data_IF_848856354538
#
_entry.id   IF_848856354538
#
_cell.length_a   1.000
_cell.length_b   1.000
_cell.length_c   1.000
_cell.angle_alpha   90.00
_cell.angle_beta   90.00
_cell.angle_gamma   90.00
#
_symmetry.space_group_name_H-M   'P 1'
#
loop_
_entity.id
_entity.type
_entity.pdbx_description
1 polymer ?
#
# COMPACT_ATOMS: atom_id res chain seq x y z
N UNK A 1 13.67 -55.02 -16.17
CA UNK A 1 14.11 -54.37 -14.51
C UNK A 1 13.68 -53.16 -14.65
N UNK A 2 12.64 -52.54 -14.29
CA UNK A 2 11.68 -51.08 -14.31
C UNK A 2 12.43 -49.87 -13.02
N UNK A 3 12.94 -49.46 -13.55
CA UNK A 3 13.38 -48.14 -13.05
C UNK A 3 12.33 -47.10 -11.95
N UNK A 4 12.69 -46.58 -10.82
CA UNK A 4 12.42 -46.34 -9.94
C UNK A 4 11.97 -44.74 -10.31
N UNK A 5 10.99 -44.68 -9.86
CA UNK A 5 10.28 -42.94 -10.38
C UNK A 5 11.01 -42.06 -8.64
N UNK A 6 11.33 -41.48 -8.52
CA UNK A 6 11.45 -40.87 -7.32
C UNK A 6 10.20 -40.00 -7.02
N UNK A 7 9.69 -40.02 -6.14
CA UNK A 7 8.65 -38.58 -5.72
C UNK A 7 9.34 -37.82 -5.25
N UNK A 8 8.88 -36.59 -6.43
CA UNK A 8 9.22 -34.98 -5.62
C UNK A 8 8.07 -34.43 -5.22
N UNK A 9 8.43 -34.25 -3.77
CA UNK A 9 7.16 -33.46 -2.59
C UNK A 9 7.14 -32.15 -3.87
N UNK A 10 6.14 -31.80 -4.01
CA UNK A 10 5.98 -30.31 -4.26
C UNK A 10 5.49 -29.09 -3.23
N UNK A 11 6.24 -28.68 -2.70
CA UNK A 11 6.20 -27.96 -1.85
C UNK A 11 5.08 -26.68 -1.91
N UNK A 12 4.16 -26.83 -1.61
CA UNK A 12 3.04 -26.01 -1.13
C UNK A 12 3.25 -24.51 -0.74
N UNK A 13 3.83 -23.64 -1.48
CA UNK A 13 4.16 -22.49 -0.87
C UNK A 13 2.74 -21.41 -0.47
N UNK A 14 2.42 -21.47 0.83
CA UNK A 14 1.16 -20.76 1.19
C UNK A 14 1.34 -18.92 0.78
N UNK A 15 0.99 -18.35 -0.01
CA UNK A 15 1.39 -16.70 -0.09
C UNK A 15 0.30 -16.25 1.33
N UNK A 16 1.02 -15.82 2.11
CA UNK A 16 0.53 -14.83 3.16
C UNK A 16 -0.62 -13.59 2.62
N UNK A 17 -1.54 -13.61 2.82
CA UNK A 17 -2.70 -12.47 2.38
C UNK A 17 -2.54 -11.90 4.36
N UNK A 18 -1.49 -10.75 4.49
CA UNK A 18 -2.01 -10.08 5.58
C UNK A 18 -3.00 -10.32 6.38
N UNK A 19 -3.43 -10.62 7.42
CA UNK A 19 -4.46 -10.75 8.14
C UNK A 19 -4.28 -9.53 9.57
N UNK A 20 -3.26 -8.90 9.56
CA UNK A 20 -3.27 -8.01 10.56
C UNK A 20 -2.30 -6.50 9.96
N UNK A 21 -3.03 -5.26 10.50
CA UNK A 21 -2.33 -4.19 10.01
C UNK A 21 -1.02 -4.05 10.23
N UNK A 22 -0.02 -3.77 9.97
CA UNK A 22 1.24 -3.11 10.52
C UNK A 22 1.37 -1.61 10.60
N UNK A 23 1.36 -0.99 12.01
CA UNK A 23 0.96 -0.01 12.13
C UNK A 23 2.38 1.18 12.05
N UNK A 24 3.61 0.53 12.60
CA UNK A 24 4.31 1.00 13.23
C UNK A 24 5.78 0.25 12.23
N UNK A 25 6.34 1.34 11.93
CA UNK A 25 7.74 1.09 11.39
C UNK A 25 8.71 0.55 12.28
N UNK A 26 9.38 0.40 13.11
CA UNK A 26 9.86 -0.30 13.87
C UNK A 26 9.35 -2.03 14.26
N UNK A 27 8.31 -2.01 14.24
CA UNK A 27 7.13 -3.36 14.39
C UNK A 27 7.37 -3.73 12.54
N UNK A 28 7.40 -3.00 12.36
CA UNK A 28 7.43 -3.60 10.13
C UNK A 28 8.75 -3.85 10.23
N UNK A 29 9.91 -3.38 10.53
CA UNK A 29 11.39 -4.13 10.84
C UNK A 29 11.61 -5.18 10.75
N UNK A 30 10.79 -5.86 12.05
CA UNK A 30 10.94 -7.27 12.26
C UNK A 30 10.39 -8.06 11.76
N UNK A 31 9.07 -7.76 11.21
CA UNK A 31 8.41 -9.03 10.74
C UNK A 31 7.48 -8.41 9.13
N UNK A 32 8.99 -8.26 8.18
CA UNK A 32 8.18 -7.20 6.52
C UNK A 32 7.68 -8.49 5.89
N UNK A 33 8.22 -9.57 6.11
CA UNK A 33 7.84 -11.17 5.06
C UNK A 33 6.57 -10.96 5.09
N UNK A 34 5.71 -11.49 6.16
CA UNK A 34 4.66 -11.24 6.75
C UNK A 34 3.23 -10.22 5.92
N UNK A 35 3.61 -9.47 4.87
CA UNK A 35 2.93 -7.63 5.11
C UNK A 35 3.51 -7.49 3.46
N UNK A 36 3.66 -8.21 2.75
CA UNK A 36 3.87 -7.50 1.12
C UNK A 36 3.15 -7.87 0.22
N UNK A 37 2.60 -7.13 -1.08
CA UNK A 37 2.47 -7.13 -2.22
C UNK A 37 2.65 -8.29 -3.50
N UNK A 38 4.07 -8.88 -2.75
CA UNK A 38 4.53 -9.79 -3.50
C UNK A 38 4.54 -11.46 -2.92
N UNK A 39 4.26 -12.26 -4.37
CA UNK A 39 3.84 -13.94 -3.84
C UNK A 39 4.87 -14.59 -2.91
N UNK A 40 6.32 -14.22 -2.98
CA UNK A 40 7.30 -14.41 -2.27
C UNK A 40 8.03 -13.94 -1.66
N UNK A 41 7.66 -13.44 -0.07
CA UNK A 41 8.45 -12.91 0.14
C UNK A 41 9.50 -11.58 0.21
N UNK A 42 8.88 -10.12 0.41
CA UNK A 42 9.48 -9.27 0.47
C UNK A 42 10.20 -8.83 1.69
N UNK A 43 11.26 -9.79 2.17
CA UNK A 43 11.92 -9.25 3.56
C UNK A 43 12.96 -8.11 3.43
N UNK A 44 12.76 -6.99 3.95
CA UNK A 44 14.03 -5.88 4.19
C UNK A 44 15.42 -5.77 4.81
N UNK A 45 16.27 -5.66 4.23
CA UNK A 45 17.43 -6.16 4.84
C UNK A 45 18.00 -4.72 6.04
N UNK A 46 18.34 -4.62 6.73
CA UNK A 46 18.90 -3.89 8.02
C UNK A 46 20.40 -4.09 7.62
N UNK A 47 21.17 -3.09 7.37
CA UNK A 47 21.15 -1.52 7.42
C UNK A 47 21.42 -0.90 6.10
N UNK A 48 20.83 -1.66 4.94
CA UNK A 48 20.75 -1.12 3.57
C UNK A 48 19.13 -0.70 2.99
N UNK A 49 18.02 -0.49 4.52
CA UNK A 49 17.00 -0.42 4.40
C UNK A 49 16.71 1.54 4.32
N UNK A 50 16.85 2.17 3.51
CA UNK A 50 15.70 3.46 4.14
C UNK A 50 13.91 3.65 4.55
N UNK A 51 14.19 3.29 5.52
CA UNK A 51 12.61 3.81 6.28
C UNK A 51 12.30 4.81 6.57
N UNK A 52 11.38 5.53 5.94
CA UNK A 52 10.93 7.05 7.06
C UNK A 52 9.73 6.08 7.99
N UNK A 53 9.85 7.41 9.42
CA UNK A 53 9.15 6.81 10.32
C UNK A 53 7.45 7.59 10.35
N UNK A 54 6.92 7.36 9.04
CA UNK A 54 5.58 8.11 9.17
C UNK A 54 5.06 6.77 9.37
N UNK A 55 3.67 7.38 10.33
CA UNK A 55 2.66 6.52 10.70
C UNK A 55 1.13 6.32 10.24
N UNK A 56 0.87 5.24 10.89
CA UNK A 56 -0.13 4.64 9.68
C UNK A 56 -1.55 5.20 10.02
N UNK A 57 -2.50 5.74 9.78
CA UNK A 57 -3.53 6.43 10.10
C UNK A 57 -4.55 5.32 9.30
N UNK A 58 -4.97 4.51 9.74
CA UNK A 58 -6.24 3.43 9.94
C UNK A 58 -7.47 3.91 8.73
N UNK A 59 -7.64 3.30 7.78
CA UNK A 59 -9.15 3.35 7.04
C UNK A 59 -9.71 2.15 7.54
N UNK A 60 -11.13 2.19 7.81
CA UNK A 60 -12.11 1.06 8.32
C UNK A 60 -13.17 1.34 7.40
N UNK A 61 -13.67 2.40 6.93
CA UNK A 61 -14.37 2.17 5.93
C UNK A 61 -14.26 3.27 4.49
N UNK A 62 -15.34 3.24 3.93
CA UNK A 62 -15.18 4.11 2.33
C UNK A 62 -14.51 4.70 1.34
N UNK A 63 -14.71 5.56 1.00
CA UNK A 63 -13.49 5.89 -0.23
C UNK A 63 -12.75 6.77 0.62
N UNK A 64 -12.02 6.79 1.36
CA UNK A 64 -11.62 7.74 2.26
C UNK A 64 -10.03 7.80 2.53
N UNK A 65 -9.47 6.22 1.64
CA UNK A 65 -7.76 6.26 1.43
C UNK A 65 -7.12 7.62 1.03
N UNK A 66 -6.98 8.40 0.20
CA UNK A 66 -6.77 9.84 -0.19
C UNK A 66 -6.46 10.33 1.59
N UNK A 67 -7.69 10.57 2.05
CA UNK A 67 -7.58 11.41 3.36
C UNK A 67 -6.62 10.53 4.39
N UNK A 68 -7.03 9.80 4.24
CA UNK A 68 -6.05 8.53 5.63
C UNK A 68 -4.70 8.80 5.28
N UNK A 69 -4.57 8.63 4.31
CA UNK A 69 -3.18 8.65 3.21
C UNK A 69 -2.42 10.02 3.63
N UNK A 70 -2.94 11.32 3.91
CA UNK A 70 -2.93 12.37 3.56
C UNK A 70 -2.38 12.62 5.33
N UNK A 71 -3.49 12.20 6.01
CA UNK A 71 -3.30 12.13 7.44
C UNK A 71 -2.00 11.68 7.96
N UNK A 72 -1.33 10.86 7.34
CA UNK A 72 -0.27 9.72 7.64
C UNK A 72 1.02 11.12 7.25
N UNK A 73 0.83 11.78 5.70
CA UNK A 73 1.59 12.81 5.93
C UNK A 73 1.45 13.83 6.70
N UNK A 74 0.44 14.26 7.10
CA UNK A 74 0.76 15.64 7.98
C UNK A 74 1.25 15.54 9.32
N UNK A 75 0.90 14.12 9.81
CA UNK A 75 1.20 13.63 11.35
C UNK A 75 2.95 13.44 11.13
N UNK A 76 3.18 13.05 9.87
CA UNK A 76 4.57 13.25 9.47
C UNK A 76 5.43 14.28 9.46
N UNK A 77 5.05 15.60 8.97
CA UNK A 77 5.73 16.71 9.55
C UNK A 77 5.46 17.22 10.42
N UNK A 78 4.12 17.84 10.86
CA UNK A 78 3.66 18.32 11.68
C UNK A 78 3.64 17.80 13.18
N UNK A 79 3.69 15.98 13.61
CA UNK A 79 3.93 15.33 14.63
C UNK A 79 2.96 14.24 14.35
N UNK A 80 2.95 13.41 15.63
CA UNK A 80 1.98 12.11 15.91
C UNK A 80 0.61 12.89 15.78
N UNK A 81 -0.42 12.00 15.61
CA UNK A 81 -2.05 12.29 15.87
C UNK A 81 -2.73 14.12 16.01
N UNK A 82 -1.50 14.56 14.84
CA UNK A 82 -1.89 16.12 14.35
C UNK A 82 -3.20 15.95 14.02
N UNK A 83 -3.86 15.14 13.19
CA UNK A 83 -5.04 14.76 12.25
C UNK A 83 -5.38 13.30 11.91
N UNK A 84 -6.18 13.44 12.12
CA UNK A 84 -7.34 11.86 11.69
C UNK A 84 -7.94 11.72 10.15
N UNK A 85 -7.49 11.02 9.19
CA UNK A 85 -8.19 10.62 8.81
C UNK A 85 -9.12 10.72 7.98
N UNK A 86 -9.87 10.11 9.20
CA UNK A 86 -11.94 10.61 9.24
C UNK A 86 -12.14 11.64 9.43
N UNK A 87 -11.46 12.70 10.42
CA UNK A 87 -11.57 14.27 10.69
C UNK A 87 -11.58 14.76 9.03
N UNK A 88 -11.01 14.34 8.39
CA UNK A 88 -10.20 15.03 7.02
C UNK A 88 -11.76 14.76 6.39
N UNK A 89 -12.05 13.20 6.17
CA UNK A 89 -13.20 12.66 5.32
C UNK A 89 -14.95 13.49 6.12
N UNK A 90 -15.01 13.33 6.84
CA UNK A 90 -16.02 14.23 7.19
C UNK A 90 -16.25 15.54 6.97
N UNK A 91 -15.31 16.44 7.30
CA UNK A 91 -15.33 17.39 6.71
C UNK A 91 -15.12 18.09 5.27
N UNK A 92 -14.32 17.33 4.86
CA UNK A 92 -14.23 17.24 3.34
C UNK A 92 -14.23 16.01 2.89
N UNK A 93 -15.55 16.11 2.00
CA UNK A 93 -15.68 14.46 1.46
C UNK A 93 -15.24 14.75 0.47
N UNK A 94 -15.02 13.93 -0.67
CA UNK A 94 -14.48 13.86 -2.05
C UNK A 94 -15.60 14.16 -2.87
N UNK A 95 -15.39 14.91 -4.03
CA UNK A 95 -16.08 15.25 -4.78
C UNK A 95 -17.23 14.22 -5.94
N UNK A 96 -16.08 13.15 -6.04
CA UNK A 96 -16.89 12.19 -6.51
C UNK A 96 -16.71 10.76 -5.12
N UNK A 97 -17.93 10.88 -4.97
CA UNK A 97 -17.53 9.28 -3.73
C UNK A 97 -17.49 8.11 -4.08
N UNK A 98 -17.59 8.02 -5.42
CA UNK A 98 -17.47 6.76 -6.34
C UNK A 98 -15.85 6.74 -6.43
N UNK A 99 -15.33 7.68 -7.28
CA UNK A 99 -13.76 7.71 -7.36
C UNK A 99 -12.86 8.13 -6.33
N UNK A 100 -13.44 8.60 -5.48
CA UNK A 100 -12.51 9.02 -4.12
C UNK A 100 -11.82 10.52 -4.29
N UNK A 101 -10.52 11.06 -3.71
CA UNK A 101 -10.35 12.18 -3.99
C UNK A 101 -9.46 12.19 -5.07
N UNK A 102 -9.53 12.99 -5.72
CA UNK A 102 -8.60 13.64 -6.90
C UNK A 102 -7.09 14.71 -6.28
N UNK A 103 -6.11 14.00 -6.83
CA UNK A 103 -4.99 14.73 -6.46
C UNK A 103 -5.34 16.40 -6.09
N UNK A 104 -6.53 16.82 -7.23
CA UNK A 104 -5.86 18.33 -6.70
C UNK A 104 -7.09 18.65 -5.47
N UNK A 105 -7.76 17.77 -5.02
CA UNK A 105 -8.04 17.73 -3.84
C UNK A 105 -7.42 17.86 -2.58
N UNK A 106 -6.56 16.74 -2.64
CA UNK A 106 -5.54 16.21 -2.08
C UNK A 106 -4.42 17.19 -1.83
N UNK A 107 -3.78 18.02 -2.98
CA UNK A 107 -3.01 19.38 -2.91
C UNK A 107 -3.84 20.29 -1.86
N UNK A 108 -5.16 20.51 -2.58
CA UNK A 108 -5.61 21.75 -1.69
C UNK A 108 -6.11 20.99 -0.50
N UNK A 109 -6.44 20.10 0.39
CA UNK A 109 -6.21 19.43 1.91
C UNK A 109 -4.65 19.66 2.32
N UNK A 110 -3.87 19.09 1.26
CA UNK A 110 -2.16 19.63 1.71
C UNK A 110 -2.01 21.07 2.08
N UNK A 111 -2.54 22.27 1.62
CA UNK A 111 -2.02 23.70 2.11
C UNK A 111 -3.04 23.77 2.80
N UNK A 112 -4.23 22.87 3.03
CA UNK A 112 -4.99 23.78 4.16
C UNK A 112 -4.67 23.61 6.09
N UNK A 113 -3.60 22.02 5.36
CA UNK A 113 -2.63 22.01 6.65
C UNK A 113 -1.75 22.47 6.78
N UNK A 114 -1.33 23.74 6.33
CA UNK A 114 -0.09 24.05 6.08
C UNK A 114 1.31 23.44 5.34
N UNK A 115 0.80 22.60 4.25
CA UNK A 115 2.21 21.76 3.80
C UNK A 115 2.24 21.94 2.57
N UNK A 116 3.04 23.00 2.16
CA UNK A 116 3.61 22.87 0.45
C UNK A 116 3.73 21.52 -0.31
N UNK A 117 2.65 21.54 -1.52
CA UNK A 117 2.84 20.12 -1.91
C UNK A 117 2.77 20.87 -3.84
N UNK A 118 3.43 19.23 -4.41
CA UNK A 118 3.62 19.58 -5.55
C UNK A 118 2.73 18.44 -6.19
N UNK A 119 2.44 18.33 -7.41
CA UNK A 119 2.17 17.35 -8.31
C UNK A 119 3.31 17.31 -8.96
N UNK A 120 4.03 16.15 -9.52
CA UNK A 120 5.20 15.61 -10.72
C UNK A 120 4.72 14.57 -11.20
N UNK A 121 5.55 13.93 -12.11
CA UNK A 121 5.82 12.34 -12.56
C UNK A 121 6.72 12.32 -12.19
N UNK A 122 7.00 11.10 -11.34
CA UNK A 122 8.07 10.37 -10.72
C UNK A 122 8.48 9.11 -11.54
N UNK A 123 9.73 9.13 -11.75
CA UNK A 123 10.07 7.32 -12.19
C UNK A 123 11.01 6.91 -10.78
N UNK A 124 10.95 5.30 -11.15
CA UNK A 124 11.39 5.31 -9.79
C UNK A 124 12.46 5.50 -8.97
N UNK A 125 13.45 6.07 -10.01
CA UNK A 125 14.55 6.84 -9.14
C UNK A 125 14.06 8.29 -8.44
N UNK A 126 13.45 8.52 -9.40
CA UNK A 126 12.80 9.98 -8.52
C UNK A 126 12.30 9.78 -7.31
N UNK A 127 11.25 8.05 -7.21
CA UNK A 127 10.80 7.96 -6.10
C UNK A 127 12.12 7.96 -4.62
N UNK A 128 13.50 7.11 -5.29
CA UNK A 128 14.39 7.23 -4.41
C UNK A 128 15.07 8.19 -4.03
N UNK A 129 15.38 9.53 -4.67
CA UNK A 129 15.52 10.91 -4.08
C UNK A 129 15.24 11.26 -3.30
N UNK A 130 13.66 11.60 -3.69
CA UNK A 130 12.16 12.33 -2.30
C UNK A 130 12.61 11.24 -0.98
N UNK A 131 12.59 10.22 -1.24
CA UNK A 131 12.59 9.48 0.38
C UNK A 131 14.12 9.43 1.02
N UNK A 132 15.31 9.10 0.15
CA UNK A 132 16.75 10.01 0.78
C UNK A 132 16.75 11.11 1.19
N UNK A 133 15.63 12.22 0.55
CA UNK A 133 15.95 13.58 1.01
C UNK A 133 14.67 13.81 2.14
N UNK A 134 13.94 12.99 2.55
CA UNK A 134 13.51 12.70 4.06
C UNK A 134 11.92 13.23 3.77
N UNK A 135 11.04 12.92 2.33
CA UNK A 135 10.05 13.14 1.77
C UNK A 135 8.78 11.81 1.01
N UNK A 136 8.01 12.00 2.11
CA UNK A 136 7.46 10.36 1.96
C UNK A 136 6.98 11.28 0.95
N UNK A 137 6.24 10.24 -0.67
CA UNK A 137 5.78 10.18 -2.15
C UNK A 137 4.36 9.69 -2.04
N UNK A 138 2.95 10.00 -2.07
CA UNK A 138 1.75 10.16 -2.48
C UNK A 138 1.55 9.32 -3.61
N UNK A 139 1.40 8.31 -4.01
CA UNK A 139 1.10 8.25 -5.48
C UNK A 139 -0.25 6.92 -5.57
N UNK A 140 -1.01 8.09 -6.91
CA UNK A 140 -2.04 6.74 -6.99
C UNK A 140 -1.45 5.64 -7.61
N UNK A 141 -2.29 4.76 -7.66
CA UNK A 141 -2.27 3.05 -7.87
C UNK A 141 -3.40 2.77 -8.27
N UNK A 142 -3.51 1.52 -9.50
CA UNK A 142 -4.81 0.61 -9.70
C UNK A 142 -4.24 -0.93 -9.39
N UNK A 143 -5.19 -0.93 -8.57
CA UNK A 143 -4.77 -2.48 -7.79
C UNK A 143 -5.56 -3.52 -7.93
N UNK A 144 -5.50 -4.47 -8.36
CA UNK A 144 -6.80 -5.58 -7.68
C UNK A 144 -7.42 -4.90 -5.98
N UNK A 145 -9.10 -5.40 -6.70
CA UNK A 145 -9.41 -5.11 -5.39
C UNK A 145 -9.21 -6.03 -4.33
N UNK A 146 -8.99 -7.07 -4.00
CA UNK A 146 -9.02 -8.41 -3.00
C UNK A 146 -7.51 -7.85 -2.24
N UNK A 147 -6.45 -6.76 -3.10
CA UNK A 147 -5.46 -5.94 -2.06
C UNK A 147 -5.90 -4.63 -1.50
N UNK A 148 -7.12 -4.16 -1.23
CA UNK A 148 -7.00 -3.22 -0.72
C UNK A 148 -9.07 -3.11 -0.12
N UNK A 149 -9.72 -4.27 -0.57
CA UNK A 149 -10.91 -4.67 0.16
C UNK A 149 -10.33 -5.66 1.29
N UNK A 150 -10.88 -5.21 2.39
CA UNK A 150 -11.15 -6.26 3.53
C UNK A 150 -12.35 -7.31 2.98
N UNK A 151 -12.39 -8.35 1.84
CA UNK A 151 -13.26 -9.41 1.52
C UNK A 151 -13.97 -9.75 3.12
N UNK A 152 -14.86 -8.96 3.56
CA UNK A 152 -15.69 -10.14 4.66
C UNK A 152 -17.18 -10.65 3.44
N UNK A 153 -15.79 -11.81 3.06
CA UNK A 153 -16.87 -13.14 2.14
C UNK A 153 -18.38 -13.27 2.80
N UNK A 154 -19.05 -13.08 2.35
CA UNK A 154 -20.72 -13.88 2.80
C UNK A 154 -20.48 -15.13 3.33
N UNK A 155 -20.54 -16.08 4.53
CA UNK A 155 -20.08 -17.14 5.35
C UNK A 155 -18.80 -17.19 5.35
N UNK A 156 -17.87 -16.63 4.93
CA UNK A 156 -16.48 -16.38 6.29
C UNK A 156 -16.77 -17.15 7.49
N UNK A 157 -17.68 -17.21 8.49
CA UNK A 157 -17.92 -17.74 9.52
C UNK A 157 -18.46 -19.37 9.22
N UNK A 158 -18.47 -19.44 7.80
CA UNK A 158 -19.18 -21.48 7.84
C UNK A 158 -18.00 -22.02 7.75
N UNK A 159 -18.07 -23.23 8.95
CA UNK A 159 -17.09 -23.98 9.18
C UNK A 159 -16.73 -24.84 7.78
N UNK A 160 -16.55 -24.59 6.22
CA UNK A 160 -16.19 -25.16 4.98
C UNK A 160 -14.76 -25.87 5.02
N UNK A 161 -14.80 -27.17 5.42
CA UNK A 161 -13.94 -27.95 5.29
C UNK A 161 -12.64 -27.66 4.55
N UNK A 162 -11.63 -27.31 5.41
CA UNK A 162 -10.12 -27.72 5.20
C UNK A 162 -9.08 -27.30 3.86
N UNK A 163 -9.65 -25.82 3.43
CA UNK A 163 -9.32 -25.42 2.63
C UNK A 163 -8.67 -24.06 3.16
N UNK A 164 -6.95 -23.91 3.56
CA UNK A 164 -6.79 -22.44 3.52
C UNK A 164 -7.29 -20.99 2.85
N UNK A 165 -7.67 -20.25 3.19
CA UNK A 165 -8.45 -19.45 2.63
C UNK A 165 -7.28 -18.48 1.75
N UNK A 166 -5.97 -18.24 2.70
CA UNK A 166 -4.51 -17.98 1.39
C UNK A 166 -4.76 -18.25 0.61
N UNK A 167 -5.29 -19.33 -0.51
CA UNK A 167 -4.45 -20.16 -1.39
C UNK A 167 -6.37 -19.34 -2.30
N UNK A 168 -6.89 -19.66 -2.06
CA UNK A 168 -8.27 -18.84 -2.96
C UNK A 168 -8.02 -17.61 -2.91
N UNK A 169 -7.28 -16.80 -2.04
CA UNK A 169 -7.30 -15.39 -2.37
C UNK A 169 -6.09 -15.06 -3.30
N UNK A 170 -5.13 -16.07 -2.82
CA UNK A 170 -4.07 -15.47 -3.90
C UNK A 170 -3.86 -15.98 -5.15
N UNK A 171 -5.05 -16.91 -5.90
CA UNK A 171 -5.33 -17.58 -7.18
C UNK A 171 -6.03 -16.23 -7.65
N UNK A 172 -7.43 -15.90 -6.83
CA UNK A 172 -8.10 -14.64 -7.29
C UNK A 172 -7.33 -13.69 -7.35
N UNK A 173 -6.59 -12.97 -6.89
CA UNK A 173 -5.74 -11.84 -6.90
C UNK A 173 -4.65 -12.10 -8.04
N UNK A 174 -4.28 -12.93 -8.25
CA UNK A 174 -3.38 -13.51 -9.92
C UNK A 174 -4.25 -13.65 -10.64
N UNK A 175 -5.48 -14.11 -10.90
CA UNK A 175 -6.66 -13.73 -11.99
C UNK A 175 -6.98 -12.65 -12.25
N UNK A 176 -7.18 -11.62 -11.50
CA UNK A 176 -7.60 -10.43 -11.47
C UNK A 176 -6.63 -9.64 -11.99
N UNK A 177 -5.35 -9.54 -11.26
CA UNK A 177 -4.55 -9.12 -12.14
C UNK A 177 -4.42 -9.30 -13.68
N UNK A 178 -4.56 -10.54 -13.58
CA UNK A 178 -4.25 -11.04 -15.24
C UNK A 178 -5.45 -10.43 -16.37
N UNK A 179 -6.77 -10.70 -15.74
CA UNK A 179 -8.31 -10.01 -16.23
C UNK A 179 -8.45 -8.73 -16.27
N UNK A 180 -7.63 -8.32 -15.63
CA UNK A 180 -7.65 -6.29 -15.78
C UNK A 180 -9.50 -6.22 -14.94
N UNK A 181 -9.92 -7.19 -14.41
CA UNK A 181 -11.14 -7.48 -13.55
C UNK A 181 -11.00 -6.65 -12.50
N UNK A 182 -12.06 -5.67 -11.66
CA UNK A 182 -12.11 -5.74 -10.46
C UNK A 182 -10.71 -4.65 -10.18
N UNK A 183 -10.24 -3.55 -10.55
CA UNK A 183 -9.25 -2.77 -10.85
C UNK A 183 -9.86 -1.52 -9.47
N UNK A 184 -9.45 -1.33 -8.86
CA UNK A 184 -9.92 -0.17 -8.05
C UNK A 184 -8.52 1.02 -8.19
N UNK A 185 -9.10 2.12 -8.39
CA UNK A 185 -7.89 3.65 -7.77
C UNK A 185 -7.53 3.82 -6.40
N UNK A 186 -6.59 4.20 -6.11
CA UNK A 186 -6.30 3.94 -5.06
C UNK A 186 -4.89 5.01 -4.62
N UNK A 187 -4.95 5.72 -3.55
CA UNK A 187 -3.22 6.37 -2.85
C UNK A 187 -2.72 5.27 -1.70
N UNK A 188 -1.66 5.16 -2.33
CA UNK A 188 -0.19 4.58 -0.98
C UNK A 188 0.68 5.48 -0.96
N UNK A 189 1.36 5.70 0.12
CA UNK A 189 2.24 6.43 0.38
C UNK A 189 3.14 5.64 0.51
N UNK A 190 4.20 5.77 -0.45
CA UNK A 190 5.70 5.25 -0.15
C UNK A 190 6.55 6.10 0.74
N UNK A 191 7.35 5.45 1.57
CA UNK A 191 8.01 5.71 3.39
C UNK A 191 9.36 5.38 2.75
N UNK A 192 9.19 4.36 2.06
CA UNK A 192 10.96 3.44 2.08
C UNK A 192 11.28 2.90 1.00
N UNK A 193 12.39 2.27 0.66
CA UNK A 193 12.58 1.47 0.04
C UNK A 193 14.19 0.59 0.28
N UNK A 194 14.39 -0.81 0.00
CA UNK A 194 15.30 -1.55 -0.20
C UNK A 194 15.58 -2.51 -1.06
N UNK A 195 16.94 -2.08 -1.78
CA UNK A 195 17.37 -2.56 -2.98
C UNK A 195 16.21 -1.72 -4.12
N UNK A 196 15.40 -2.69 -4.88
CA UNK A 196 14.76 -2.20 -5.76
C UNK A 196 13.27 -2.83 -5.44
N UNK A 197 13.15 -2.82 -4.07
CA UNK A 197 11.72 -3.46 -3.48
C UNK A 197 11.53 -1.74 -2.74
N UNK A 198 9.84 -1.16 -2.95
CA UNK A 198 9.49 0.02 -2.14
C UNK A 198 8.68 -0.44 -0.66
N UNK A 199 8.97 0.34 -0.45
CA UNK A 199 8.06 0.35 1.53
C UNK A 199 6.63 0.83 1.06
N UNK A 200 5.89 0.84 1.01
CA UNK A 200 4.58 1.52 0.96
C UNK A 200 3.54 1.55 2.42
N UNK A 201 2.83 2.78 2.90
CA UNK A 201 1.40 2.74 3.65
C UNK A 201 0.68 2.83 3.16
N UNK A 202 -0.43 1.47 2.90
CA UNK A 202 -1.10 1.51 2.48
C UNK A 202 -2.82 1.63 3.74
N UNK A 203 -3.43 2.46 3.56
CA UNK A 203 -4.43 3.29 4.21
C UNK A 203 -5.31 2.25 4.89
N UNK A 204 -5.15 1.12 4.47
CA UNK A 204 -6.16 -0.13 5.45
C UNK A 204 -5.45 -0.74 5.54
N UNK A 205 -4.45 -1.68 5.56
CA UNK A 205 -3.55 -2.68 5.46
C UNK A 205 -2.08 -1.97 6.49
N UNK A 206 -1.57 -0.77 6.39
CA UNK A 206 -0.37 -0.88 6.83
C UNK A 206 0.87 -0.46 5.91
N UNK A 207 1.71 -0.97 6.44
CA UNK A 207 3.25 -1.21 5.95
C UNK A 207 3.56 -2.26 4.87
N UNK A 208 3.80 -2.15 3.65
CA UNK A 208 4.00 -3.10 3.00
C UNK A 208 5.02 -3.11 2.09
N UNK A 209 5.63 -3.89 1.58
CA UNK A 209 6.96 -4.29 0.41
C UNK A 209 6.34 -4.39 -1.13
N UNK A 210 6.45 -3.87 -2.10
CA UNK A 210 5.92 -3.99 -3.28
C UNK A 210 7.36 -3.55 -3.67
N UNK A 211 7.73 -4.82 -5.08
CA UNK A 211 8.61 -4.32 -6.02
C UNK A 211 8.78 -3.66 -6.77
N UNK A 212 9.46 -2.95 -7.72
CA UNK A 212 9.90 -1.67 -8.24
C UNK A 212 9.05 -1.46 -9.53
N UNK A 213 9.64 -3.29 -10.07
CA UNK A 213 8.77 -2.92 -11.40
C UNK A 213 7.03 -3.25 -11.11
N UNK A 214 6.51 -3.70 -10.04
CA UNK A 214 4.91 -3.86 -9.68
C UNK A 214 4.25 -2.41 -9.34
N UNK A 215 5.49 -2.26 -8.87
CA UNK A 215 4.78 -0.97 -8.47
C UNK A 215 4.69 0.25 -9.87
N UNK A 216 5.81 0.35 -10.58
CA UNK A 216 5.76 0.73 -11.93
C UNK A 216 4.17 0.35 -12.79
N UNK A 217 3.99 -0.93 -13.13
CA UNK A 217 2.77 -1.16 -13.14
C UNK A 217 1.71 -1.11 -12.78
N UNK A 218 1.33 -0.71 -11.47
CA UNK A 218 -0.47 -0.04 -11.35
C UNK A 218 -0.02 1.35 -10.90
N UNK A 219 1.33 1.85 -11.14
CA UNK A 219 1.90 3.35 -11.88
C UNK A 219 1.04 3.56 -13.49
N UNK A 220 0.90 2.95 -13.86
CA UNK A 220 1.03 3.30 -14.99
C UNK A 220 0.06 4.10 -15.94
N UNK A 221 -1.47 3.76 -15.46
CA UNK A 221 -2.95 3.77 -15.56
C UNK A 221 -2.48 5.76 -15.48
N UNK A 222 -1.51 5.89 -14.36
CA UNK A 222 -1.71 7.34 -13.85
C UNK A 222 0.04 8.38 -14.49
N UNK A 223 0.47 7.37 -15.17
CA UNK A 223 1.98 8.10 -16.04
C UNK A 223 2.31 8.60 -14.56
N UNK A 224 2.31 7.83 -13.70
CA UNK A 224 3.36 8.17 -13.30
C UNK A 224 3.29 9.38 -12.26
N UNK A 225 2.07 9.92 -11.99
CA UNK A 225 1.85 10.96 -11.20
C UNK A 225 2.03 10.44 -9.58
N UNK A 226 2.43 11.78 -9.18
CA UNK A 226 2.74 11.64 -7.44
C UNK A 226 2.77 13.28 -6.62
N UNK A 227 2.37 12.97 -5.37
CA UNK A 227 2.11 14.16 -4.90
C UNK A 227 3.52 14.04 -3.83
N UNK A 228 4.75 15.46 -4.07
CA UNK A 228 5.45 15.49 -2.93
C UNK A 228 4.90 16.21 -2.05
N UNK A 229 5.49 16.11 -0.66
CA UNK A 229 5.27 17.16 0.41
C UNK A 229 6.54 17.79 1.26
N UNK A 230 6.51 18.92 1.30
CA UNK A 230 7.17 19.63 2.35
C UNK A 230 6.76 20.19 3.28
N UNK A 231 6.89 20.33 4.57
CA UNK A 231 6.81 21.69 5.32
C UNK A 231 7.38 22.60 5.04
N UNK A 232 6.48 24.13 5.22
CA UNK A 232 7.27 25.06 4.73
C UNK A 232 7.68 25.38 6.04
N UNK A 233 9.02 26.12 6.03
CA UNK A 233 10.09 26.58 6.96
C UNK A 233 9.86 27.67 8.05
#
# INVERSE_FOLDING_TARGET
MKAQALFAAMSLTLSACATQPNPDPASFASRTSNNSFEMFGGAVSPPETLLLPVQHDQQIDGAACGAHALASVVNYWRGPATVAGNDIFLAHPPADTKAGYSMAELQALAQSQNLVSSAVRLPAGGLKAELEAGRPVLVPVQVPSIYVQTWQLPGANVPVLGFPANFITSRAAWLSEKTGSNLLNHYVLVSGYDGDTFIVMEPIMGLRTISAERLARYREAFGNAAIVFSAPD
#
